data_IF_391837519339
#
_entry.id   IF_391837519339
#
_cell.length_a   1.000
_cell.length_b   1.000
_cell.length_c   1.000
_cell.angle_alpha   90.00
_cell.angle_beta   90.00
_cell.angle_gamma   90.00
#
_symmetry.space_group_name_H-M   'P 1'
#
loop_
_entity.id
_entity.type
_entity.pdbx_description
1 polymer ?
#
# COMPACT_ATOMS: atom_id res chain seq x y z
N UNK A 1 -14.38 5.48 2.59
CA UNK A 1 -14.36 5.09 1.23
C UNK A 1 -15.06 6.93 0.35
N UNK A 2 -16.41 6.95 0.91
CA UNK A 2 -17.14 8.15 -0.07
C UNK A 2 -16.15 9.25 -0.29
N UNK A 3 -15.73 9.65 1.02
CA UNK A 3 -14.88 11.37 1.13
C UNK A 3 -13.79 10.99 0.25
N UNK A 4 -12.67 10.04 0.08
CA UNK A 4 -11.51 9.85 -0.73
C UNK A 4 -11.77 9.91 -2.16
N UNK A 5 -12.63 9.46 -2.71
CA UNK A 5 -12.96 9.99 -3.88
C UNK A 5 -13.76 11.28 -4.41
N UNK A 6 -14.35 11.79 -3.10
CA UNK A 6 -14.81 13.54 -3.55
C UNK A 6 -13.34 14.16 -3.48
N UNK A 7 -12.58 14.27 -2.58
CA UNK A 7 -11.40 14.85 -2.72
C UNK A 7 -10.58 14.88 -4.23
N UNK A 8 -10.49 13.33 -4.43
CA UNK A 8 -9.76 13.36 -5.74
C UNK A 8 -11.09 14.20 -7.15
N UNK A 9 -11.77 14.22 -6.21
CA UNK A 9 -13.37 14.73 -7.65
C UNK A 9 -12.63 16.64 -7.66
N UNK A 10 -12.56 16.72 -6.28
CA UNK A 10 -12.83 18.30 -5.48
C UNK A 10 -11.60 18.85 -6.06
N UNK A 11 -10.19 18.57 -6.64
CA UNK A 11 -8.91 18.43 -7.35
C UNK A 11 -9.07 18.89 -8.56
N UNK A 12 -9.87 18.57 -9.27
CA UNK A 12 -10.59 18.38 -10.78
C UNK A 12 -11.33 19.29 -11.24
N UNK A 13 -12.37 19.82 -10.49
CA UNK A 13 -13.26 20.53 -10.35
C UNK A 13 -13.55 22.55 -10.04
N UNK A 14 -12.94 22.15 -9.00
CA UNK A 14 -12.76 23.66 -8.32
C UNK A 14 -11.72 24.64 -8.83
N UNK A 15 -12.33 25.54 -9.81
CA UNK A 15 -11.03 26.62 -9.94
C UNK A 15 -11.30 27.44 -8.59
N UNK A 16 -9.90 27.89 -8.61
CA UNK A 16 -9.42 29.18 -7.48
C UNK A 16 -10.84 30.27 -6.15
N UNK A 17 -10.83 28.94 -5.32
CA UNK A 17 -11.64 29.98 -4.65
C UNK A 17 -11.61 29.18 -2.83
N UNK A 18 -10.71 27.58 -2.77
CA UNK A 18 -10.36 27.41 -1.58
C UNK A 18 -9.26 28.58 -0.90
N UNK A 19 -9.54 29.00 0.45
CA UNK A 19 -8.18 29.48 0.57
C UNK A 19 -7.37 28.72 0.86
N UNK A 20 -5.52 28.86 0.46
CA UNK A 20 -4.51 28.47 0.40
C UNK A 20 -4.05 28.04 2.17
N UNK A 21 -4.96 28.69 2.93
CA UNK A 21 -5.05 28.73 4.33
C UNK A 21 -5.62 27.35 4.87
N UNK A 22 -7.25 26.97 4.17
CA UNK A 22 -7.83 26.21 4.39
C UNK A 22 -7.28 24.90 3.70
N UNK A 23 -6.92 24.90 2.39
CA UNK A 23 -6.29 23.92 1.30
C UNK A 23 -4.95 23.48 2.68
N UNK A 24 -4.07 24.36 3.57
CA UNK A 24 -2.63 24.24 3.78
C UNK A 24 -3.32 23.29 5.13
N UNK A 25 -4.19 23.58 5.83
CA UNK A 25 -4.72 23.11 7.16
C UNK A 25 -5.08 21.79 6.95
N UNK A 26 -6.24 21.52 5.90
CA UNK A 26 -6.53 20.49 5.23
C UNK A 26 -5.62 19.19 5.20
N UNK A 27 -4.58 19.84 4.02
CA UNK A 27 -3.20 19.00 4.18
C UNK A 27 -2.67 19.03 5.07
N UNK A 28 -2.38 19.84 6.38
CA UNK A 28 -1.82 19.75 7.30
C UNK A 28 -2.28 18.16 8.34
N UNK A 29 -3.51 18.18 8.29
CA UNK A 29 -4.16 17.64 9.11
C UNK A 29 -4.60 15.99 8.34
N UNK A 30 -4.92 16.42 7.47
CA UNK A 30 -4.89 14.89 6.27
C UNK A 30 -3.28 14.21 6.26
N UNK A 31 -2.09 15.09 6.89
CA UNK A 31 -0.93 14.59 6.74
C UNK A 31 -0.16 14.16 7.75
N UNK A 32 -0.87 14.36 9.11
CA UNK A 32 -1.17 13.99 10.70
C UNK A 32 -1.87 12.58 10.44
N UNK A 33 -3.04 12.27 9.96
CA UNK A 33 -4.12 11.07 9.84
C UNK A 33 -3.31 10.05 8.58
N UNK A 34 -2.24 10.55 7.59
CA UNK A 34 -1.47 10.10 6.88
C UNK A 34 -0.53 9.19 7.32
N UNK A 35 0.44 10.19 8.59
CA UNK A 35 1.00 9.79 8.93
C UNK A 35 0.87 8.44 10.38
N UNK A 36 -0.02 8.96 11.12
CA UNK A 36 -0.76 8.00 11.35
C UNK A 36 -1.33 6.73 11.43
N UNK A 37 -2.07 6.59 9.81
CA UNK A 37 -2.06 5.27 9.09
C UNK A 37 -0.88 4.79 8.97
N UNK A 38 0.34 5.20 8.63
CA UNK A 38 1.46 4.68 8.37
C UNK A 38 2.38 4.02 9.40
N UNK A 39 1.98 4.91 10.29
CA UNK A 39 2.46 3.83 11.50
C UNK A 39 1.86 2.91 12.09
N UNK A 40 0.41 3.15 12.10
CA UNK A 40 -0.28 2.06 12.40
C UNK A 40 0.19 0.86 11.16
N UNK A 41 0.07 0.91 9.74
CA UNK A 41 0.03 0.31 8.88
C UNK A 41 1.82 -0.50 9.16
N UNK A 42 2.54 -0.02 9.44
CA UNK A 42 3.59 -0.56 9.82
C UNK A 42 4.34 -1.29 10.73
N UNK A 43 3.35 -1.13 12.04
CA UNK A 43 3.51 -1.90 13.12
C UNK A 43 3.27 -3.83 13.30
N UNK A 44 2.76 -4.05 12.19
CA UNK A 44 2.91 -5.64 11.82
C UNK A 44 3.57 -5.99 10.65
N UNK A 45 4.45 -4.46 9.46
CA UNK A 45 5.14 -5.00 8.63
C UNK A 45 5.62 -6.52 8.50
N UNK A 46 6.95 -7.05 9.87
CA UNK A 46 7.69 -7.94 10.11
C UNK A 46 6.97 -9.16 9.78
N UNK A 47 5.59 -9.29 10.86
CA UNK A 47 4.71 -9.83 10.66
C UNK A 47 4.02 -10.44 9.52
N UNK A 48 3.75 -9.86 8.55
CA UNK A 48 3.13 -9.58 6.62
C UNK A 48 4.00 -9.76 6.02
N UNK A 49 5.30 -9.21 6.33
CA UNK A 49 6.80 -9.89 5.39
C UNK A 49 6.71 -11.23 5.58
N UNK A 50 6.93 -11.96 6.88
CA UNK A 50 7.30 -13.24 7.03
C UNK A 50 6.42 -14.42 6.53
N UNK A 51 5.35 -14.01 6.80
CA UNK A 51 3.83 -14.45 6.47
C UNK A 51 4.30 -14.64 4.00
N UNK A 52 4.66 -13.66 3.81
CA UNK A 52 5.10 -13.27 2.11
C UNK A 52 5.98 -14.79 2.31
N UNK A 53 7.18 -14.56 2.89
CA UNK A 53 8.61 -14.60 2.36
C UNK A 53 7.96 -16.52 2.73
N UNK A 54 7.46 -16.80 3.74
CA UNK A 54 6.63 -18.13 4.01
C UNK A 54 6.30 -18.97 3.28
N UNK A 55 5.20 -18.24 2.66
CA UNK A 55 4.13 -19.00 2.12
C UNK A 55 3.99 -18.82 0.28
N UNK A 56 4.96 -18.07 -0.37
CA UNK A 56 5.47 -17.47 -1.26
C UNK A 56 6.82 -17.77 -1.90
N UNK A 57 6.50 -18.72 -2.59
CA UNK A 57 7.97 -18.96 -3.68
C UNK A 57 8.40 -17.78 -4.07
N UNK A 58 9.98 -17.85 -3.74
CA UNK A 58 10.53 -16.54 -4.64
C UNK A 58 10.44 -16.85 -6.14
N UNK A 59 10.43 -17.74 -6.90
CA UNK A 59 10.32 -18.11 -8.14
C UNK A 59 8.78 -17.60 -8.61
N UNK A 60 8.13 -17.46 -8.02
CA UNK A 60 6.58 -17.05 -8.42
C UNK A 60 6.37 -16.05 -8.21
N UNK A 61 7.22 -14.65 -7.66
CA UNK A 61 7.08 -13.24 -7.69
C UNK A 61 8.15 -12.89 -8.39
N UNK A 62 7.87 -11.09 -8.71
CA UNK A 62 9.51 -10.83 -9.44
C UNK A 62 10.45 -9.96 -8.03
N UNK A 63 11.54 -10.62 -9.14
CA UNK A 63 12.64 -10.64 -8.07
C UNK A 63 12.83 -9.17 -7.30
N UNK A 64 12.40 -8.39 -7.28
CA UNK A 64 12.41 -6.90 -6.63
C UNK A 64 11.52 -6.87 -5.66
N UNK A 65 10.49 -7.76 -5.11
CA UNK A 65 9.65 -8.00 -4.32
C UNK A 65 10.51 -8.35 -3.46
N UNK A 66 11.03 -9.46 -3.02
CA UNK A 66 11.85 -9.96 -1.69
C UNK A 66 13.21 -8.85 -1.48
N UNK A 67 13.50 -8.10 -2.56
CA UNK A 67 14.68 -7.35 -2.71
C UNK A 67 14.13 -6.34 -1.55
N UNK A 68 12.69 -5.61 -1.42
CA UNK A 68 12.21 -5.18 -0.93
C UNK A 68 11.80 -4.79 0.21
N UNK A 69 10.98 -6.17 0.84
CA UNK A 69 10.67 -6.96 2.18
C UNK A 69 11.92 -6.81 2.79
N UNK A 70 13.20 -7.08 1.87
CA UNK A 70 14.56 -7.28 3.19
C UNK A 70 14.73 -5.97 3.08
N UNK A 71 15.03 -5.04 2.37
CA UNK A 71 14.97 -3.73 3.17
C UNK A 71 14.19 -3.20 3.78
N UNK A 72 12.46 -3.28 3.77
CA UNK A 72 12.26 -2.87 4.91
C UNK A 72 12.16 -3.79 6.11
N UNK A 73 11.88 -4.95 5.99
CA UNK A 73 12.59 -5.64 6.88
C UNK A 73 13.88 -5.21 7.99
N UNK A 74 14.63 -4.69 7.51
CA UNK A 74 16.02 -4.44 8.28
C UNK A 74 15.77 -3.06 9.01
N UNK A 75 14.87 -1.72 8.27
CA UNK A 75 14.73 -0.90 8.91
C UNK A 75 13.92 -0.72 9.84
N UNK A 76 12.74 -1.64 10.36
CA UNK A 76 11.67 -2.16 10.81
C UNK A 76 12.63 -3.18 12.35
N UNK A 77 13.70 -3.71 11.90
CA UNK A 77 15.00 -4.13 13.32
C UNK A 77 15.44 -3.53 13.86
N UNK A 78 15.81 -2.53 12.91
CA UNK A 78 17.17 -0.99 13.73
C UNK A 78 16.67 -0.43 14.64
N UNK A 79 15.51 -1.01 15.77
CA UNK A 79 15.00 -0.41 16.83
C UNK A 79 15.07 1.32 16.65
N UNK A 80 15.15 1.76 16.27
CA UNK A 80 15.43 3.18 15.91
C UNK A 80 13.86 3.67 15.14
N UNK A 81 13.24 4.78 15.35
CA UNK A 81 12.39 5.60 14.89
C UNK A 81 12.21 5.79 13.54
N UNK A 82 11.40 4.67 12.82
CA UNK A 82 11.53 4.97 11.20
C UNK A 82 11.22 6.68 11.01
N UNK A 83 11.88 7.44 9.93
CA UNK A 83 11.42 8.26 9.66
C UNK A 83 10.94 8.57 8.59
N UNK A 84 10.02 10.02 8.61
CA UNK A 84 8.44 10.10 7.61
C UNK A 84 8.99 9.68 6.33
N UNK A 85 10.21 10.03 5.42
CA UNK A 85 10.24 9.37 4.29
C UNK A 85 10.12 7.44 4.43
N UNK A 86 10.67 7.25 5.22
CA UNK A 86 10.97 5.85 5.18
C UNK A 86 9.63 5.30 5.10
N UNK A 87 8.40 6.08 6.53
CA UNK A 87 7.00 5.65 6.76
C UNK A 87 6.53 5.61 5.31
N UNK A 88 6.67 6.62 4.75
CA UNK A 88 5.96 7.25 3.30
C UNK A 88 6.24 6.03 2.07
N UNK A 89 7.15 5.64 2.40
CA UNK A 89 8.05 4.98 1.41
C UNK A 89 7.41 2.81 1.69
N UNK A 90 7.44 2.93 3.33
CA UNK A 90 6.48 2.03 3.63
C UNK A 90 5.11 1.56 3.20
N UNK A 91 4.34 2.41 2.81
CA UNK A 91 3.03 2.62 2.67
C UNK A 91 3.11 2.41 0.77
N UNK A 92 3.78 3.12 0.56
CA UNK A 92 3.80 3.25 -1.06
C UNK A 92 3.87 1.21 -1.46
N UNK A 93 5.04 0.91 -0.78
CA UNK A 93 5.45 -0.62 -1.00
C UNK A 93 4.47 -1.57 -0.81
N UNK A 94 3.40 -1.00 0.37
CA UNK A 94 2.27 -1.82 0.71
C UNK A 94 1.75 -2.32 -0.65
N UNK A 95 1.21 -1.03 -1.11
CA UNK A 95 0.32 -1.09 -1.68
C UNK A 95 0.57 -1.56 -3.34
N UNK A 96 2.22 -1.21 -3.95
CA UNK A 96 3.05 -1.80 -4.70
C UNK A 96 3.05 -3.41 -4.55
N UNK A 97 3.07 -3.75 -3.60
CA UNK A 97 3.62 -5.28 -3.05
C UNK A 97 2.11 -5.74 -3.26
N UNK A 98 1.14 -5.75 -2.91
CA UNK A 98 -0.39 -5.99 -2.91
C UNK A 98 -0.60 -7.14 -3.94
N UNK A 99 -0.56 -5.59 -5.41
CA UNK A 99 -0.41 -6.42 -6.91
C UNK A 99 -0.07 -8.31 -7.00
N UNK A 100 1.45 -8.72 -6.91
CA UNK A 100 1.92 -9.37 -7.46
C UNK A 100 1.71 -10.41 -6.51
N UNK A 101 1.83 -10.23 -5.10
CA UNK A 101 1.39 -11.03 -3.70
C UNK A 101 -0.13 -11.79 -3.67
N UNK A 102 -0.81 -10.64 -4.39
CA UNK A 102 -2.38 -11.63 -4.64
C UNK A 102 -2.75 -12.48 -5.44
N UNK A 103 -2.19 -11.91 -6.62
CA UNK A 103 -1.69 -12.71 -7.95
C UNK A 103 -1.14 -14.05 -7.83
N UNK A 104 0.23 -13.83 -6.86
CA UNK A 104 0.60 -15.39 -6.66
C UNK A 104 0.15 -16.14 -6.01
N UNK A 105 -0.59 -15.24 -4.66
CA UNK A 105 -1.69 -16.47 -3.86
C UNK A 105 -2.62 -16.81 -4.36
N UNK A 106 -3.00 -16.42 -5.47
CA UNK A 106 -4.54 -16.70 -5.90
C UNK A 106 -4.11 -17.98 -7.10
N UNK A 107 -2.67 -17.84 -7.51
CA UNK A 107 -2.23 -19.08 -8.80
C UNK A 107 -1.82 -20.27 -7.56
N UNK A 108 -1.40 -20.05 -6.63
CA UNK A 108 -0.73 -20.93 -6.06
C UNK A 108 -2.24 -21.67 -4.81
N UNK A 109 -2.85 -20.84 -4.08
CA UNK A 109 -4.06 -21.73 -3.40
C UNK A 109 -5.40 -21.43 -4.07
N UNK A 110 -5.81 -20.61 -4.66
CA UNK A 110 -7.01 -20.87 -4.91
C UNK A 110 -7.14 -20.56 -6.61
N UNK A 111 -6.40 -21.48 -7.73
CA UNK A 111 -6.63 -20.90 -8.44
C UNK A 111 -7.50 -21.16 -9.67
N UNK A 112 -8.83 -21.60 -8.74
CA UNK A 112 -10.38 -21.67 -9.72
C UNK A 112 -11.26 -20.05 -9.73
N UNK A 113 -10.19 -19.38 -8.63
CA UNK A 113 -10.72 -17.97 -8.57
C UNK A 113 -10.82 -17.05 -9.59
N UNK A 114 -9.53 -17.68 -10.45
CA UNK A 114 -8.88 -16.80 -11.71
C UNK A 114 -10.53 -17.16 -12.80
N UNK A 115 -11.13 -18.32 -13.18
CA UNK A 115 -12.13 -17.99 -13.68
C UNK A 115 -13.68 -17.50 -12.90
N UNK A 116 -13.25 -16.72 -12.12
CA UNK A 116 -14.39 -15.98 -11.40
C UNK A 116 -14.38 -14.67 -11.96
N UNK A 117 -15.53 -13.75 -12.69
CA UNK A 117 -15.55 -13.00 -13.62
C UNK A 117 -15.24 -11.57 -12.66
N UNK A 118 -15.83 -11.78 -11.05
CA UNK A 118 -16.06 -10.74 -10.18
C UNK A 118 -14.71 -10.41 -9.50
N UNK A 119 -14.01 -11.60 -9.65
CA UNK A 119 -12.60 -11.80 -9.18
C UNK A 119 -11.59 -11.08 -9.83
N UNK A 120 -11.70 -11.51 -11.26
CA UNK A 120 -11.09 -10.80 -12.96
C UNK A 120 -10.80 -9.32 -12.78
N UNK A 121 -12.44 -8.66 -12.62
CA UNK A 121 -12.63 -7.62 -12.54
C UNK A 121 -12.11 -6.49 -10.98
N UNK A 122 -12.09 -6.99 -10.15
CA UNK A 122 -11.23 -6.31 -9.29
C UNK A 122 -10.23 -6.87 -9.67
N UNK A 123 -9.11 -7.75 -9.62
CA UNK A 123 -8.06 -8.02 -10.39
C UNK A 123 -7.49 -6.70 -10.85
N UNK A 124 -8.36 -6.86 -11.92
CA UNK A 124 -7.95 -5.42 -13.00
C UNK A 124 -8.08 -4.62 -12.70
N UNK A 125 -9.14 -4.29 -11.92
CA UNK A 125 -9.18 -3.05 -11.31
C UNK A 125 -7.68 -2.50 -10.66
N UNK A 126 -7.38 -2.91 -9.79
CA UNK A 126 -5.91 -3.19 -8.97
C UNK A 126 -4.72 -3.00 -10.15
N UNK A 127 -5.09 -3.31 -11.35
CA UNK A 127 -3.35 -3.16 -12.41
C UNK A 127 -3.28 -4.97 -12.32
N UNK A 128 -3.73 -5.99 -11.97
CA UNK A 128 -3.50 -7.17 -12.31
C UNK A 128 -4.39 -7.77 -13.55
#
# INVERSE_FOLDING_TARGET
>A
MKKLLIILLLMAGAGCATSIESVSKDYAASSTALKDFARISNKDWLFGSGIIQAAIPASSLPSWVFDELKIIDEWMRENTEIDEWRLGYTVGMRIRLAGPIIQASIKQYAPALLGIKEVMMVLSFMGL
#
